data_IF_643266328212
#
_entry.id   IF_643266328212
#
_cell.length_a   1.000
_cell.length_b   1.000
_cell.length_c   1.000
_cell.angle_alpha   90.00
_cell.angle_beta   90.00
_cell.angle_gamma   90.00
#
_symmetry.space_group_name_H-M   'P 1'
#
loop_
_entity.id
_entity.type
_entity.pdbx_description
1 polymer ?
#
# COMPACT_ATOMS: atom_id res chain seq x y z
N UNK A 1 20.80 -25.93 -17.84
CA UNK A 1 19.18 -26.24 -16.74
C UNK A 1 19.15 -24.10 -17.19
N UNK A 2 17.77 -24.28 -17.70
CA UNK A 2 17.50 -22.67 -18.02
C UNK A 2 16.65 -22.51 -16.22
N UNK A 3 17.60 -21.02 -15.97
CA UNK A 3 17.33 -20.55 -14.44
C UNK A 3 16.02 -20.14 -14.40
N UNK A 4 14.57 -20.68 -14.12
CA UNK A 4 13.66 -20.52 -13.37
C UNK A 4 13.99 -18.53 -12.82
N UNK A 5 13.16 -17.70 -13.71
CA UNK A 5 13.56 -16.47 -13.07
C UNK A 5 12.15 -16.15 -11.57
N UNK A 6 11.15 -16.86 -12.08
CA UNK A 6 10.26 -17.13 -10.61
C UNK A 6 9.83 -18.11 -10.17
N UNK A 7 9.63 -18.50 -8.95
CA UNK A 7 9.78 -19.96 -7.59
C UNK A 7 8.42 -19.63 -6.91
N UNK A 8 7.85 -20.59 -7.15
CA UNK A 8 6.56 -20.55 -6.23
C UNK A 8 6.87 -21.50 -5.17
N UNK A 9 6.26 -21.04 -3.51
CA UNK A 9 5.91 -21.39 -2.83
C UNK A 9 4.56 -21.61 -2.47
N UNK A 10 4.44 -22.74 -1.63
CA UNK A 10 2.91 -23.02 -0.84
C UNK A 10 2.39 -21.82 0.00
N UNK A 11 1.51 -21.11 0.21
CA UNK A 11 1.18 -19.67 0.62
C UNK A 11 0.74 -20.63 2.50
N UNK A 12 1.15 -19.88 3.20
CA UNK A 12 1.11 -20.51 4.35
C UNK A 12 1.99 -21.74 4.88
N UNK A 13 2.73 -22.30 3.75
CA UNK A 13 4.22 -23.17 4.17
C UNK A 13 5.49 -22.59 4.48
N UNK A 14 6.23 -22.51 5.48
CA UNK A 14 7.45 -21.59 5.60
C UNK A 14 7.72 -22.88 5.19
N UNK A 15 7.86 -23.86 5.41
CA UNK A 15 9.10 -24.86 4.93
C UNK A 15 9.05 -24.76 3.61
N UNK A 16 8.37 -24.99 2.89
CA UNK A 16 7.93 -24.81 1.13
C UNK A 16 8.94 -23.48 0.77
N UNK A 17 8.59 -22.11 1.75
CA UNK A 17 9.48 -21.05 1.64
C UNK A 17 10.90 -21.48 1.55
N UNK A 18 11.35 -21.68 2.61
CA UNK A 18 12.79 -22.19 2.94
C UNK A 18 13.27 -23.13 1.69
N UNK A 19 12.54 -24.16 1.06
CA UNK A 19 13.42 -24.91 0.23
C UNK A 19 13.40 -23.88 -0.69
N UNK A 20 12.66 -22.66 -1.11
CA UNK A 20 13.49 -22.36 -2.72
C UNK A 20 14.12 -20.69 -2.08
N UNK A 21 13.75 -20.07 -0.78
CA UNK A 21 15.04 -19.00 -0.83
C UNK A 21 16.25 -19.41 -0.65
N UNK A 22 16.91 -19.10 -1.29
CA UNK A 22 17.99 -19.25 -1.73
C UNK A 22 19.28 -17.39 -1.33
N UNK A 23 20.36 -18.08 -0.41
CA UNK A 23 21.27 -16.68 -0.22
C UNK A 23 21.54 -16.81 -1.93
N UNK A 24 22.12 -15.29 -2.35
CA UNK A 24 22.77 -15.16 -3.78
C UNK A 24 22.12 -15.71 -4.72
N UNK A 25 20.83 -16.32 -4.73
CA UNK A 25 19.76 -16.25 -5.69
C UNK A 25 18.13 -16.02 -5.96
N UNK A 26 17.70 -15.55 -4.75
CA UNK A 26 16.59 -15.04 -4.78
C UNK A 26 16.92 -13.44 -4.41
N UNK A 27 15.85 -12.87 -5.34
CA UNK A 27 16.17 -11.52 -5.11
C UNK A 27 15.36 -10.72 -4.01
N UNK A 28 14.16 -11.58 -3.83
CA UNK A 28 12.85 -10.99 -3.45
C UNK A 28 11.85 -12.10 -3.22
N UNK A 29 11.12 -12.14 -2.36
CA UNK A 29 10.02 -13.01 -2.25
C UNK A 29 8.79 -12.10 -2.15
N UNK A 30 7.40 -12.54 -3.04
CA UNK A 30 6.00 -11.55 -2.89
C UNK A 30 5.44 -12.27 -2.42
N UNK A 31 4.77 -11.72 -1.17
CA UNK A 31 3.64 -12.17 -0.27
C UNK A 31 2.47 -11.51 -0.39
N UNK A 32 0.93 -11.63 -0.48
CA UNK A 32 -0.32 -11.11 0.35
C UNK A 32 -0.11 -11.48 1.69
N UNK A 33 -0.12 -10.11 2.28
CA UNK A 33 -0.29 -10.50 3.89
C UNK A 33 -2.09 -11.13 3.99
N UNK A 34 -3.20 -11.08 3.22
CA UNK A 34 -3.91 -11.72 2.95
C UNK A 34 -4.50 -11.95 1.27
N UNK A 35 -4.23 -13.15 0.93
CA UNK A 35 -4.62 -13.33 -0.33
C UNK A 35 -6.05 -13.59 -0.38
N UNK A 36 -5.95 -12.17 -1.46
CA UNK A 36 -7.44 -11.83 -1.51
C UNK A 36 -7.94 -12.93 -2.46
N UNK A 37 -7.43 -13.23 -4.06
CA UNK A 37 -8.71 -13.93 -4.92
C UNK A 37 -8.42 -15.16 -4.72
N UNK A 38 -7.43 -15.69 -3.23
CA UNK A 38 -7.25 -17.45 -3.26
C UNK A 38 -8.53 -17.28 -2.58
N UNK A 39 -9.30 -17.00 -2.03
CA UNK A 39 -10.60 -17.37 -1.08
C UNK A 39 -10.01 -16.37 0.29
N UNK A 40 -9.73 -15.02 0.34
CA UNK A 40 -9.74 -14.40 1.51
C UNK A 40 -9.11 -15.67 2.59
N UNK A 41 -7.82 -15.51 2.40
CA UNK A 41 -6.82 -16.32 3.27
C UNK A 41 -6.26 -15.30 4.04
N UNK A 42 -6.22 -14.79 5.40
CA UNK A 42 -5.20 -14.14 6.59
C UNK A 42 -3.94 -14.80 6.72
N UNK A 43 -2.91 -14.57 6.25
CA UNK A 43 -1.78 -15.14 6.67
C UNK A 43 -1.64 -15.71 8.22
N UNK A 44 -1.17 -16.32 8.68
CA UNK A 44 -0.85 -16.88 10.22
C UNK A 44 0.22 -16.00 10.21
N UNK A 45 0.50 -15.39 11.67
CA UNK A 45 1.90 -14.54 12.47
C UNK A 45 2.94 -15.36 12.04
N UNK A 46 3.36 -16.49 12.51
CA UNK A 46 4.52 -17.06 12.30
C UNK A 46 5.04 -17.10 11.00
N UNK A 47 3.96 -17.39 10.05
CA UNK A 47 4.18 -17.65 8.85
C UNK A 47 5.17 -16.33 8.39
N UNK A 48 4.54 -14.74 8.50
CA UNK A 48 5.00 -13.62 8.02
C UNK A 48 6.20 -13.45 8.83
N UNK A 49 6.05 -13.42 10.17
CA UNK A 49 7.78 -13.25 10.79
C UNK A 49 8.57 -14.46 9.94
N UNK A 50 8.66 -15.68 9.73
CA UNK A 50 9.45 -16.94 9.54
C UNK A 50 9.94 -16.50 7.52
N UNK A 51 9.04 -15.40 7.40
CA UNK A 51 9.50 -15.47 5.81
C UNK A 51 10.30 -13.89 5.73
N UNK A 52 9.54 -13.19 6.57
CA UNK A 52 10.82 -12.25 6.98
C UNK A 52 12.13 -12.58 7.55
N UNK A 53 12.82 -13.60 8.98
CA UNK A 53 13.87 -14.30 8.69
C UNK A 53 14.48 -14.94 7.44
N UNK A 54 13.57 -15.76 6.90
CA UNK A 54 14.11 -15.95 5.97
C UNK A 54 14.60 -14.99 4.95
N UNK A 55 14.27 -14.12 4.55
CA UNK A 55 14.61 -12.84 3.84
C UNK A 55 15.96 -12.16 4.13
N UNK A 56 15.89 -12.01 5.26
CA UNK A 56 17.08 -11.53 6.27
C UNK A 56 18.13 -12.50 5.92
N UNK A 57 17.89 -13.71 6.32
CA UNK A 57 19.00 -14.52 6.13
C UNK A 57 19.82 -14.92 4.78
N UNK A 58 18.81 -14.99 3.70
CA UNK A 58 19.38 -14.63 2.61
C UNK A 58 20.12 -13.73 1.79
N UNK A 59 19.35 -12.19 2.40
CA UNK A 59 19.63 -11.22 1.61
C UNK A 59 19.06 -10.85 0.29
N UNK A 60 17.85 -11.38 0.81
CA UNK A 60 16.41 -11.25 -0.11
C UNK A 60 15.47 -10.17 0.35
N UNK A 61 15.13 -9.66 -0.48
CA UNK A 61 13.64 -8.33 -0.11
C UNK A 61 12.79 -9.17 -0.01
N UNK A 62 11.64 -8.75 1.14
CA UNK A 62 10.22 -8.79 1.29
C UNK A 62 9.35 -7.96 0.95
N UNK A 63 8.72 -8.59 0.07
CA UNK A 63 7.47 -7.71 -0.51
C UNK A 63 6.07 -7.90 -0.52
N UNK A 64 5.21 -7.04 0.36
CA UNK A 64 4.35 -7.06 0.42
C UNK A 64 3.57 -6.71 -0.49
N UNK A 65 2.54 -7.10 -1.37
CA UNK A 65 1.57 -7.18 -2.28
C UNK A 65 -0.21 -6.41 -0.75
N UNK A 66 -0.16 -5.17 -1.14
CA UNK A 66 -0.95 -4.25 -0.17
C UNK A 66 -2.13 -3.61 -1.05
N UNK A 67 -1.79 -3.61 -2.40
CA UNK A 67 -3.24 -3.76 -3.34
C UNK A 67 -4.80 -3.96 -2.86
N UNK A 68 -4.88 -4.81 -2.32
CA UNK A 68 -6.25 -5.29 -2.08
C UNK A 68 -6.73 -5.18 -0.14
N UNK A 69 -5.71 -5.58 0.72
CA UNK A 69 -5.51 -5.92 1.56
C UNK A 69 -5.34 -4.32 2.83
N UNK A 70 -4.38 -3.66 1.97
CA UNK A 70 -4.19 -2.45 2.85
C UNK A 70 -5.08 -1.03 2.80
N UNK A 71 -4.52 -0.15 3.30
CA UNK A 71 -5.80 1.43 2.83
C UNK A 71 -6.94 1.13 3.92
N UNK A 72 -7.25 0.66 5.09
CA UNK A 72 -7.53 0.36 6.37
C UNK A 72 -8.66 -0.35 5.91
N UNK A 73 -8.33 -1.77 4.86
CA UNK A 73 -9.55 -2.69 4.42
C UNK A 73 -9.51 -3.24 5.75
N UNK A 74 -8.74 -4.12 6.53
CA UNK A 74 -8.49 -4.97 7.53
C UNK A 74 -8.79 -4.58 9.00
N UNK A 75 -8.84 -3.04 8.68
CA UNK A 75 -9.25 -2.46 10.07
C UNK A 75 -8.07 -1.52 11.05
N UNK A 76 -6.77 -2.25 10.24
CA UNK A 76 -5.35 -1.43 10.20
C UNK A 76 -5.37 -0.45 8.97
N UNK A 77 -4.33 0.66 9.27
CA UNK A 77 -3.88 0.94 8.03
C UNK A 77 -3.28 0.59 6.70
N UNK A 78 -2.32 -0.22 7.05
CA UNK A 78 -1.89 -1.42 6.35
C UNK A 78 -2.26 -2.73 6.94
N UNK A 79 -2.32 -3.84 6.06
CA UNK A 79 -2.50 -5.05 6.26
C UNK A 79 -1.69 -5.73 7.45
N UNK A 80 -0.30 -5.54 6.87
CA UNK A 80 0.57 -6.22 7.47
C UNK A 80 1.31 -5.65 9.17
N UNK A 81 0.08 -4.06 9.49
CA UNK A 81 0.33 -3.85 10.79
C UNK A 81 -0.13 -4.89 12.06
N UNK A 82 -0.99 -6.08 11.17
CA UNK A 82 -1.70 -7.01 12.05
C UNK A 82 -0.30 -8.16 12.90
N UNK A 83 0.87 -8.23 11.79
CA UNK A 83 1.47 -9.04 12.31
C UNK A 83 3.30 -8.94 12.73
N UNK A 84 2.77 -7.55 12.92
CA UNK A 84 4.32 -6.89 13.35
C UNK A 84 5.56 -6.81 12.48
N UNK A 85 5.32 -7.59 11.07
CA UNK A 85 6.12 -7.63 9.96
C UNK A 85 6.50 -6.14 9.16
N UNK A 86 7.50 -5.92 9.11
CA UNK A 86 7.62 -5.03 7.92
C UNK A 86 8.36 -5.21 6.86
N UNK A 87 7.25 -5.02 5.97
CA UNK A 87 8.10 -5.57 4.35
C UNK A 87 9.22 -4.18 4.40
N UNK A 88 10.42 -5.04 2.98
CA UNK A 88 11.37 -3.63 2.30
C UNK A 88 10.58 -2.95 1.41
N UNK A 89 9.66 -3.49 0.89
CA UNK A 89 8.30 -3.29 -0.54
C UNK A 89 7.15 -3.28 -0.39
N UNK A 90 6.63 -2.57 -0.32
CA UNK A 90 5.26 -2.66 -0.24
C UNK A 90 4.24 -1.87 -1.79
N UNK A 91 2.85 -2.63 -2.52
CA UNK A 91 2.65 -2.14 -3.42
C UNK A 91 1.01 -2.17 -3.16
N UNK A 92 0.40 -0.72 -3.61
CA UNK A 92 -0.90 -0.09 -2.94
C UNK A 92 -1.38 0.05 -4.25
N UNK A 93 -2.48 0.02 -4.71
CA UNK A 93 -3.50 0.65 -5.62
C UNK A 93 -5.12 0.75 -5.55
N UNK A 94 -6.00 -0.36 -5.93
CA UNK A 94 -7.19 -0.44 -5.99
C UNK A 94 -8.33 0.91 -5.08
N UNK A 95 -7.97 0.79 -3.47
CA UNK A 95 -8.78 2.02 -3.23
C UNK A 95 -8.33 3.28 -3.10
N UNK A 96 -6.77 3.30 -3.05
CA UNK A 96 -5.64 4.30 -3.33
C UNK A 96 -6.78 5.72 -3.53
N UNK A 97 -7.02 5.75 -4.91
CA UNK A 97 -7.74 7.32 -5.33
C UNK A 97 -9.28 7.25 -5.71
N UNK A 98 -9.83 6.22 -5.03
CA UNK A 98 -10.88 5.75 -5.26
C UNK A 98 -11.61 5.49 -5.77
N UNK A 99 -11.05 4.40 -7.08
CA UNK A 99 -11.31 4.18 -8.40
C UNK A 99 -11.00 4.95 -9.34
N UNK A 100 -10.00 6.04 -9.25
CA UNK A 100 -9.18 6.27 -10.26
C UNK A 100 -8.02 5.76 -10.45
N UNK A 101 -7.37 5.28 -11.17
CA UNK A 101 -6.15 4.71 -11.93
C UNK A 101 -4.95 5.04 -11.19
N UNK A 102 -4.72 4.75 -10.53
CA UNK A 102 -3.14 4.47 -9.81
C UNK A 102 -2.55 3.82 -8.77
N UNK A 103 -1.30 3.50 -8.81
CA UNK A 103 -0.46 2.04 -8.38
C UNK A 103 0.89 3.51 -7.19
N UNK A 104 1.00 2.81 -6.05
CA UNK A 104 2.11 3.28 -5.50
C UNK A 104 3.03 2.08 -5.15
N UNK A 105 4.72 1.95 -5.09
CA UNK A 105 5.23 1.52 -4.49
C UNK A 105 5.84 1.96 -3.24
N UNK A 106 5.88 1.81 -1.94
CA UNK A 106 6.65 2.17 -1.28
C UNK A 106 7.92 1.33 -0.77
N UNK A 107 9.33 1.84 -0.34
CA UNK A 107 10.01 1.21 0.02
C UNK A 107 10.75 1.66 0.92
N UNK A 108 11.82 0.83 1.73
CA UNK A 108 13.07 1.03 2.83
C UNK A 108 13.89 2.22 1.91
N UNK A 109 14.26 3.39 2.48
CA UNK A 109 15.30 4.34 1.80
C UNK A 109 16.78 3.76 0.96
N UNK A 110 16.73 2.56 1.69
CA UNK A 110 17.83 1.48 1.58
C UNK A 110 17.40 0.61 -0.20
N UNK A 111 16.72 0.40 -0.16
CA UNK A 111 16.05 0.08 -1.48
C UNK A 111 15.92 1.47 -2.61
N UNK A 112 15.30 1.98 -1.75
CA UNK A 112 15.14 3.38 -2.94
C UNK A 112 16.53 3.37 -3.53
N UNK A 113 17.57 3.53 -2.80
CA UNK A 113 18.90 4.40 -3.19
C UNK A 113 19.51 3.56 -4.53
N UNK A 114 18.74 2.42 -4.31
CA UNK A 114 19.45 1.95 -5.65
C UNK A 114 18.52 2.03 -6.94
N UNK A 115 17.69 2.65 -7.01
CA UNK A 115 16.58 3.20 -8.30
C UNK A 115 17.09 4.55 -8.44
N UNK A 116 18.05 4.83 -9.73
CA UNK A 116 18.91 5.92 -10.52
C UNK A 116 17.67 6.13 -11.25
N UNK A 117 17.85 8.13 -11.69
CA UNK A 117 17.25 8.70 -12.36
C UNK A 117 17.52 7.73 -14.07
N UNK A 118 16.38 7.26 -14.71
CA UNK A 118 16.32 6.64 -15.51
C UNK A 118 16.08 5.36 -15.65
N UNK A 119 16.12 4.30 -14.46
CA UNK A 119 16.20 3.12 -14.44
C UNK A 119 14.35 2.75 -14.75
N UNK A 120 13.91 4.09 -14.00
CA UNK A 120 12.36 3.76 -14.42
C UNK A 120 11.44 4.92 -14.29
N UNK A 121 10.29 4.71 -14.98
CA UNK A 121 9.42 5.61 -15.64
C UNK A 121 8.29 5.55 -15.78
N UNK A 122 7.29 6.46 -15.96
CA UNK A 122 5.59 6.32 -16.66
C UNK A 122 5.36 7.35 -16.60
N UNK A 123 4.48 8.16 -17.50
CA UNK A 123 3.84 8.90 -18.64
C UNK A 123 2.96 9.57 -17.79
N UNK A 124 2.25 8.55 -16.74
CA UNK A 124 0.83 9.07 -16.53
C UNK A 124 0.52 9.02 -15.30
N UNK A 125 1.63 8.06 -13.95
CA UNK A 125 2.43 7.87 -12.78
C UNK A 125 2.70 9.47 -12.09
N UNK A 126 1.99 9.78 -10.62
CA UNK A 126 2.06 10.67 -10.16
C UNK A 126 1.59 12.18 -10.74
N UNK A 127 0.47 11.72 -11.61
CA UNK A 127 -0.06 12.88 -12.24
C UNK A 127 -0.74 13.84 -10.95
N UNK A 128 -1.16 15.02 -11.14
CA UNK A 128 -1.57 15.93 -9.84
C UNK A 128 -2.90 15.45 -9.63
N UNK A 129 -3.91 15.31 -10.77
CA UNK A 129 -5.42 15.23 -10.99
C UNK A 129 -5.35 13.39 -9.88
N UNK A 130 -4.75 11.95 -10.44
CA UNK A 130 -5.14 10.87 -9.71
C UNK A 130 -4.16 11.42 -8.24
N UNK A 131 -3.06 11.75 -7.85
CA UNK A 131 -2.29 12.52 -6.65
C UNK A 131 -3.13 12.95 -5.73
N UNK A 132 -4.08 13.82 -6.37
CA UNK A 132 -4.94 14.72 -5.16
C UNK A 132 -5.78 13.76 -5.20
N UNK A 133 -6.41 13.27 -5.70
CA UNK A 133 -7.64 11.98 -5.41
C UNK A 133 -7.24 11.36 -4.41
N UNK A 134 -5.92 10.98 -4.45
CA UNK A 134 -5.18 9.72 -3.75
C UNK A 134 -4.56 10.10 -2.16
N UNK A 135 -4.34 11.91 -2.11
CA UNK A 135 -4.34 12.56 -0.93
C UNK A 135 -5.89 12.23 -0.35
N UNK A 136 -6.76 12.88 -1.05
CA UNK A 136 -8.03 13.37 -0.23
C UNK A 136 -8.52 11.56 0.30
N UNK A 137 -8.54 10.69 -0.56
CA UNK A 137 -8.88 9.35 0.28
C UNK A 137 -8.47 8.83 1.20
N UNK A 138 -6.32 9.12 1.33
CA UNK A 138 -5.71 8.76 2.34
C UNK A 138 -6.13 9.55 3.42
N UNK A 139 -6.77 10.63 3.59
CA UNK A 139 -6.20 11.68 4.92
C UNK A 139 -7.62 11.51 5.39
N UNK A 140 -9.16 10.65 4.59
CA UNK A 140 -10.03 10.13 4.80
C UNK A 140 -10.40 9.15 5.74
N UNK A 141 -8.80 8.08 4.99
CA UNK A 141 -8.99 6.89 5.95
C UNK A 141 -8.41 6.95 7.44
N UNK A 142 -7.27 7.82 7.13
CA UNK A 142 -6.98 8.04 8.41
C UNK A 142 -7.52 9.55 9.32
N UNK A 143 -8.18 9.87 9.16
CA UNK A 143 -9.51 10.70 9.81
C UNK A 143 -10.32 9.72 10.47
N UNK A 144 -10.86 8.79 9.59
CA UNK A 144 -11.85 8.04 9.99
C UNK A 144 -10.98 7.17 11.38
N UNK A 145 -9.77 6.33 11.15
CA UNK A 145 -8.58 5.54 12.08
C UNK A 145 -8.63 6.11 13.68
N UNK A 146 -8.48 7.60 13.61
CA UNK A 146 -8.19 8.56 14.46
C UNK A 146 -9.56 8.51 15.40
N UNK A 147 -10.45 8.89 14.72
CA UNK A 147 -11.96 9.07 15.64
C UNK A 147 -12.63 7.82 16.06
N UNK A 148 -11.83 6.43 15.92
CA UNK A 148 -12.29 5.16 16.57
C UNK A 148 -14.03 5.18 16.39
N UNK A 149 -13.90 5.52 15.34
CA UNK A 149 -16.17 5.19 15.35
C UNK A 149 -16.09 4.50 13.96
N UNK A 150 -16.42 3.12 14.41
CA UNK A 150 -17.08 2.65 13.79
C UNK A 150 -17.84 2.45 12.43
N UNK A 151 -18.85 3.37 12.40
CA UNK A 151 -19.70 4.03 11.32
C UNK A 151 -19.00 4.80 10.69
N UNK A 152 -17.99 5.65 10.67
CA UNK A 152 -17.35 6.42 10.02
C UNK A 152 -16.61 5.56 9.03
N UNK A 153 -16.39 4.47 9.64
CA UNK A 153 -14.64 3.15 8.62
C UNK A 153 -16.00 2.80 7.56
N UNK A 154 -17.09 2.66 7.70
CA UNK A 154 -18.38 2.20 6.91
C UNK A 154 -18.81 3.29 5.86
N UNK A 155 -18.92 4.35 6.35
CA UNK A 155 -18.94 5.46 5.52
C UNK A 155 -17.71 5.33 4.23
N UNK A 156 -16.11 5.51 4.93
CA UNK A 156 -15.57 6.06 4.46
C UNK A 156 -15.29 4.81 2.94
N UNK A 157 -15.90 3.67 3.17
CA UNK A 157 -15.86 2.95 1.95
C UNK A 157 -16.46 3.01 0.79
N UNK A 158 -17.94 3.88 1.36
CA UNK A 158 -18.75 4.61 0.21
C UNK A 158 -18.15 5.81 -0.42
N UNK A 159 -16.67 6.41 0.59
CA UNK A 159 -16.24 7.36 -0.83
C UNK A 159 -15.79 7.46 -1.74
N UNK A 160 -15.61 6.52 -2.38
CA UNK A 160 -15.34 6.42 -4.03
C UNK A 160 -16.64 6.68 -5.03
N UNK A 161 -17.45 6.25 -3.97
CA UNK A 161 -19.16 5.95 -4.63
C UNK A 161 -19.33 7.47 -4.78
N UNK A 162 -19.35 8.22 -3.50
CA UNK A 162 -19.60 9.10 -3.30
C UNK A 162 -18.79 10.27 -3.94
N UNK A 163 -17.64 10.38 -4.27
CA UNK A 163 -16.76 11.04 -5.04
C UNK A 163 -17.04 11.26 -6.13
N UNK A 164 -17.12 10.03 -6.96
CA UNK A 164 -17.90 9.73 -8.12
C UNK A 164 -18.91 10.19 -8.34
N UNK A 165 -19.96 10.54 -7.50
CA UNK A 165 -21.50 10.63 -7.44
C UNK A 165 -20.98 12.24 -7.37
N UNK A 166 -20.85 13.32 -6.82
CA UNK A 166 -19.94 14.36 -6.64
C UNK A 166 -19.57 14.67 -8.32
N UNK A 167 -18.88 14.00 -9.07
CA UNK A 167 -18.27 14.54 -10.44
C UNK A 167 -19.62 13.57 -11.49
N UNK A 168 -20.69 13.62 -11.01
CA UNK A 168 -21.76 13.13 -12.21
C UNK A 168 -22.03 14.72 -12.88
N UNK A 169 -21.83 14.48 -14.31
CA UNK A 169 -22.72 16.16 -14.13
C UNK A 169 -23.50 16.34 -13.71
N UNK A 170 -23.84 17.27 -13.47
CA UNK A 170 -25.26 17.86 -12.56
C UNK A 170 -25.67 18.23 -13.86
N UNK A 171 -27.15 17.56 -13.89
CA UNK A 171 -27.83 18.05 -14.61
C UNK A 171 -27.99 19.55 -15.20
N UNK A 172 -27.79 20.42 -15.75
CA UNK A 172 -27.86 21.70 -15.62
C UNK A 172 -29.47 22.47 -15.60
N UNK A 173 -29.03 23.04 -13.95
CA UNK A 173 -29.96 23.83 -13.00
C UNK A 173 -29.30 24.86 -12.95
N UNK A 174 -29.77 26.32 -13.77
CA UNK A 174 -29.19 27.10 -13.19
C UNK A 174 -29.64 27.89 -11.56
N UNK A 175 -28.18 27.56 -10.90
CA UNK A 175 -27.89 28.45 -9.96
C UNK A 175 -26.59 28.37 -9.70
N UNK A 176 -26.39 29.45 -8.95
CA UNK A 176 -24.79 29.62 -8.94
C UNK A 176 -23.34 29.21 -8.06
N UNK A 177 -22.77 29.16 -8.38
CA UNK A 177 -22.13 28.32 -7.50
C UNK A 177 -21.30 28.97 -6.07
N UNK A 178 -21.23 28.64 -4.60
CA UNK A 178 -20.61 28.75 -3.39
C UNK A 178 -19.30 29.19 -4.08
N UNK A 179 -18.66 30.09 -3.05
CA UNK A 179 -17.43 30.61 -3.30
C UNK A 179 -16.40 29.55 -2.64
N UNK A 180 -15.84 29.04 -3.93
CA UNK A 180 -14.30 27.75 -3.28
C UNK A 180 -13.19 28.48 -2.49
N UNK A 181 -13.05 28.44 -1.48
CA UNK A 181 -11.65 28.52 -0.81
C UNK A 181 -10.68 27.35 -1.65
N UNK A 182 -10.08 28.09 -2.25
CA UNK A 182 -8.69 27.05 -2.89
C UNK A 182 -7.82 26.60 -1.88
N UNK A 183 -7.75 25.14 -1.92
CA UNK A 183 -7.09 24.60 -0.99
C UNK A 183 -5.96 24.28 -1.72
N UNK A 184 -4.83 25.09 -1.65
CA UNK A 184 -3.78 24.94 -1.99
C UNK A 184 -3.00 23.64 -2.02
N UNK A 185 -2.81 22.95 -2.52
CA UNK A 185 -1.96 21.49 -2.44
C UNK A 185 -0.71 21.68 -2.32
N UNK A 186 -0.04 21.51 -1.05
CA UNK A 186 1.43 21.70 -0.52
C UNK A 186 1.98 20.32 -0.79
N UNK A 187 2.86 20.07 -2.08
CA UNK A 187 3.61 19.06 -2.14
C UNK A 187 4.34 18.53 -0.88
N UNK A 188 5.24 19.33 0.00
CA UNK A 188 5.31 19.11 0.75
C UNK A 188 4.92 18.17 1.72
N UNK A 189 3.37 17.82 1.68
CA UNK A 189 2.35 17.10 2.53
C UNK A 189 2.95 15.75 1.97
N UNK A 190 2.76 15.30 0.68
CA UNK A 190 2.74 13.91 0.25
C UNK A 190 4.41 12.70 0.99
N UNK A 191 5.28 13.62 1.40
CA UNK A 191 6.66 12.58 1.13
C UNK A 191 6.08 12.94 3.25
N UNK A 192 5.58 13.58 3.77
CA UNK A 192 5.22 13.62 4.82
C UNK A 192 4.28 12.19 5.31
N UNK A 193 3.23 12.27 4.21
CA UNK A 193 1.92 11.57 4.43
C UNK A 193 2.59 9.58 3.97
N UNK A 194 3.28 9.73 3.56
CA UNK A 194 4.08 8.48 3.33
C UNK A 194 5.48 8.30 4.16
N UNK A 195 5.47 9.01 5.00
CA UNK A 195 6.53 8.69 6.19
C UNK A 195 5.68 8.07 7.33
N UNK A 196 5.93 6.84 7.63
CA UNK A 196 5.79 6.11 8.72
C UNK A 196 5.60 7.28 10.16
N UNK A 197 4.37 7.08 11.00
CA UNK A 197 4.06 7.91 11.94
C UNK A 197 5.63 7.41 12.59
N UNK A 198 6.19 8.94 13.46
CA UNK A 198 7.11 8.90 14.41
C UNK A 198 7.57 7.78 15.69
N UNK A 199 6.17 7.52 16.18
CA UNK A 199 6.40 6.35 16.56
C UNK A 199 6.97 4.60 16.25
N UNK A 200 6.70 4.73 15.17
CA UNK A 200 7.07 3.74 14.38
C UNK A 200 8.51 3.44 13.92
N UNK A 201 8.67 5.35 13.36
CA UNK A 201 10.55 5.46 13.30
C UNK A 201 11.49 5.10 14.51
N UNK A 202 10.81 5.23 15.36
CA UNK A 202 11.35 4.99 16.77
C UNK A 202 11.57 3.34 17.19
N UNK A 203 10.94 2.60 16.50
CA UNK A 203 10.85 1.13 16.64
C UNK A 203 11.83 0.59 15.70
N UNK A 204 12.21 1.36 14.62
CA UNK A 204 13.15 0.72 13.47
C UNK A 204 14.34 1.64 13.32
N UNK A 205 15.31 2.11 14.77
CA UNK A 205 16.45 2.16 14.76
C UNK A 205 17.09 1.01 15.08
N UNK A 206 18.58 0.57 15.23
CA UNK A 206 19.33 0.17 16.05
C UNK A 206 19.55 -0.10 17.16
#
# INVERSE_FOLDING_TARGET
>A
MTAQSVVSAEYGDLESAARVIQAGRTAAVFVEPVQGEGGVFPAQTEFLQGLRQLCDDAGALLVFDEVQCGLGRTGKLWGHEHYGVSPDVMTLAKPLAGGLPIGAILMTEDVASSILPGDHGSTFAGGPLVTHAAIAVFDRVQSCRRSADPGRMAQARRLPTELQAQCRPRAHGTSSPPAHRALSADPGRMAQAFRLPTELQAQCRP
#
